data_IF_564364134507
#
_entry.id   IF_564364134507
#
_cell.length_a   1.000
_cell.length_b   1.000
_cell.length_c   1.000
_cell.angle_alpha   90.00
_cell.angle_beta   90.00
_cell.angle_gamma   90.00
#
_symmetry.space_group_name_H-M   'P 1'
#
loop_
_entity.id
_entity.type
_entity.pdbx_description
1 polymer ?
#
# COMPACT_ATOMS: atom_id res chain seq x y z
N UNK A 1 -30.93 -14.38 5.83
CA UNK A 1 -29.25 -14.37 5.71
C UNK A 1 -28.68 -13.21 5.90
N UNK A 2 -27.97 -12.93 7.24
CA UNK A 2 -27.13 -11.97 6.94
C UNK A 2 -25.71 -11.57 6.15
N UNK A 3 -25.96 -10.91 5.24
CA UNK A 3 -24.98 -10.34 4.59
C UNK A 3 -24.35 -8.64 5.14
N UNK A 4 -23.27 -7.94 4.91
CA UNK A 4 -22.72 -7.25 5.10
C UNK A 4 -21.51 -6.40 4.12
N UNK A 5 -21.41 -5.45 3.67
CA UNK A 5 -21.15 -4.70 2.59
C UNK A 5 -19.32 -4.13 3.29
N UNK A 6 -18.47 -4.78 2.97
CA UNK A 6 -17.32 -3.82 3.44
C UNK A 6 -16.24 -3.74 2.33
N UNK A 7 -15.82 -2.10 2.42
CA UNK A 7 -14.50 -1.88 1.80
C UNK A 7 -13.72 -2.65 1.91
N UNK A 8 -12.76 -3.18 0.94
CA UNK A 8 -11.94 -3.57 0.56
C UNK A 8 -11.04 -3.43 -0.64
N UNK A 9 -9.91 -3.14 -0.79
CA UNK A 9 -8.57 -2.37 -1.37
C UNK A 9 -9.66 -1.67 -2.71
N UNK A 10 -10.20 -0.75 -1.90
CA UNK A 10 -10.99 0.19 -2.81
C UNK A 10 -12.20 0.05 -3.25
N UNK A 11 -12.62 -1.35 -2.85
CA UNK A 11 -14.16 -1.78 -3.87
C UNK A 11 -14.87 -2.69 -2.53
N UNK A 12 -15.56 -2.21 -2.95
CA UNK A 12 -16.77 -2.76 -1.99
C UNK A 12 -17.19 -4.53 -1.96
N UNK A 13 -17.07 -5.18 -1.07
CA UNK A 13 -17.18 -6.56 -1.01
C UNK A 13 -18.56 -7.02 -0.23
N UNK A 14 -18.96 -8.11 -0.88
CA UNK A 14 -20.29 -8.47 -0.08
C UNK A 14 -19.68 -9.97 0.99
N UNK A 15 -19.65 -9.85 2.13
CA UNK A 15 -18.99 -10.95 3.42
C UNK A 15 -20.40 -11.45 3.65
N UNK A 16 -20.99 -12.63 3.58
CA UNK A 16 -22.20 -13.39 3.74
C UNK A 16 -21.62 -14.11 5.11
N UNK A 17 -22.64 -14.57 5.72
CA UNK A 17 -22.63 -15.35 7.55
C UNK A 17 -23.39 -16.23 6.92
N UNK A 18 -22.60 -17.85 6.60
CA UNK A 18 -23.14 -19.18 6.65
C UNK A 18 -22.40 -19.64 7.69
N UNK A 19 -23.67 -20.71 8.33
CA UNK A 19 -23.26 -21.97 9.08
C UNK A 19 -22.12 -21.53 9.98
N UNK A 20 -22.41 -19.87 10.89
CA UNK A 20 -21.42 -19.66 12.01
C UNK A 20 -19.90 -19.12 11.29
N UNK A 21 -19.90 -19.19 9.72
CA UNK A 21 -18.37 -18.32 9.36
C UNK A 21 -18.94 -17.52 8.05
N UNK A 22 -17.71 -17.02 7.89
CA UNK A 22 -17.98 -15.71 7.30
C UNK A 22 -17.26 -15.85 5.74
N UNK A 23 -18.01 -15.85 4.51
CA UNK A 23 -17.51 -16.10 3.61
C UNK A 23 -17.70 -14.40 2.75
N UNK A 24 -17.06 -14.46 1.29
CA UNK A 24 -17.45 -13.94 0.63
C UNK A 24 -17.72 -14.38 -0.84
N UNK A 25 -18.45 -13.69 -1.58
CA UNK A 25 -18.96 -13.16 -2.91
C UNK A 25 -18.03 -13.03 -3.58
N UNK A 26 -17.24 -13.78 -3.79
CA UNK A 26 -15.99 -13.49 -5.12
C UNK A 26 -16.16 -12.99 -6.35
N UNK A 27 -17.17 -13.24 -6.85
CA UNK A 27 -17.38 -11.89 -7.77
C UNK A 27 -17.34 -10.47 -7.84
N UNK A 28 -17.67 -10.04 -6.40
CA UNK A 28 -17.87 -9.12 -6.11
C UNK A 28 -16.29 -8.84 -6.06
N UNK A 29 -15.75 -8.90 -5.32
CA UNK A 29 -14.09 -9.02 -5.45
C UNK A 29 -13.51 -9.33 -6.78
N UNK A 30 -13.44 -10.23 -7.67
CA UNK A 30 -13.06 -9.92 -9.00
C UNK A 30 -13.35 -8.78 -9.77
N UNK A 31 -14.71 -8.52 -10.13
CA UNK A 31 -15.14 -7.46 -10.47
C UNK A 31 -14.75 -5.97 -10.18
N UNK A 32 -14.43 -6.06 -8.63
CA UNK A 32 -13.88 -4.93 -7.95
C UNK A 32 -12.62 -4.48 -8.26
N UNK A 33 -11.42 -5.76 -8.66
CA UNK A 33 -10.40 -5.51 -8.71
C UNK A 33 -10.20 -5.41 -10.53
N UNK A 34 -10.98 -5.10 -11.30
CA UNK A 34 -11.11 -5.96 -12.73
C UNK A 34 -10.20 -6.56 -13.37
N UNK A 35 -10.92 -7.99 -12.70
CA UNK A 35 -10.41 -8.85 -13.12
C UNK A 35 -11.43 -9.64 -14.30
N UNK A 36 -10.77 -10.58 -14.88
CA UNK A 36 -11.88 -11.60 -15.82
C UNK A 36 -12.92 -12.53 -14.88
N UNK A 37 -14.18 -12.29 -14.71
CA UNK A 37 -14.69 -13.20 -13.66
C UNK A 37 -14.58 -14.73 -14.37
N UNK A 38 -14.96 -15.00 -15.33
CA UNK A 38 -14.76 -16.34 -15.83
C UNK A 38 -13.18 -16.82 -15.55
N UNK A 39 -12.62 -16.76 -15.77
CA UNK A 39 -10.94 -17.06 -15.55
C UNK A 39 -10.82 -17.32 -14.22
N UNK A 40 -11.52 -16.44 -13.41
CA UNK A 40 -11.27 -16.45 -11.93
C UNK A 40 -12.03 -17.62 -11.42
N UNK A 41 -12.91 -17.76 -11.89
CA UNK A 41 -14.66 -18.86 -11.69
C UNK A 41 -13.73 -20.09 -11.49
N UNK A 42 -13.02 -20.40 -12.77
CA UNK A 42 -12.44 -21.62 -12.65
C UNK A 42 -11.32 -22.03 -11.84
N UNK A 43 -10.16 -21.05 -11.69
CA UNK A 43 -9.16 -20.88 -10.72
C UNK A 43 -10.02 -21.20 -9.26
N UNK A 44 -10.70 -20.43 -9.09
CA UNK A 44 -11.09 -20.43 -7.64
C UNK A 44 -11.85 -22.06 -7.19
N UNK A 45 -12.86 -22.38 -8.33
CA UNK A 45 -13.73 -23.73 -8.44
C UNK A 45 -11.76 -24.73 -8.33
N UNK A 46 -11.37 -24.66 -8.90
CA UNK A 46 -10.10 -26.25 -9.19
C UNK A 46 -9.32 -25.86 -8.17
N UNK A 47 -8.76 -25.00 -7.15
CA UNK A 47 -7.73 -24.76 -6.40
C UNK A 47 -8.50 -24.74 -4.81
N UNK A 48 -9.84 -24.43 -4.62
CA UNK A 48 -10.32 -24.20 -3.53
C UNK A 48 -11.68 -25.18 -3.42
N UNK A 49 -11.81 -26.23 -4.35
CA UNK A 49 -12.78 -27.22 -4.15
C UNK A 49 -13.34 -27.52 -2.92
N UNK A 50 -12.90 -27.79 -2.17
CA UNK A 50 -13.09 -28.18 -1.02
C UNK A 50 -13.83 -27.59 0.02
N UNK A 51 -13.55 -25.77 -0.05
CA UNK A 51 -14.12 -24.95 0.89
C UNK A 51 -15.31 -23.90 -0.05
N UNK A 52 -15.06 -24.09 -1.06
CA UNK A 52 -16.40 -22.92 -2.14
C UNK A 52 -17.46 -23.45 -1.87
N UNK A 53 -18.37 -22.66 -1.49
CA UNK A 53 -19.87 -22.79 -1.49
C UNK A 53 -20.56 -21.68 -2.88
N UNK A 54 -21.66 -22.76 -3.06
CA UNK A 54 -22.68 -21.49 -3.55
C UNK A 54 -23.66 -21.27 -2.91
N UNK A 55 -23.87 -20.14 -2.39
CA UNK A 55 -24.80 -19.60 -1.88
C UNK A 55 -26.32 -18.94 -2.26
N UNK A 56 -26.27 -19.54 -1.91
CA UNK A 56 -27.99 -18.93 -2.91
C UNK A 56 -28.63 -17.47 -2.12
N UNK A 57 -28.94 -16.03 -2.42
CA UNK A 57 -28.74 -15.32 -2.03
C UNK A 57 -30.34 -14.49 -2.46
N UNK A 58 -30.82 -13.61 -2.09
CA UNK A 58 -32.07 -12.80 -2.35
C UNK A 58 -31.57 -11.52 -2.63
N UNK A 59 -31.74 -11.22 -3.62
CA UNK A 59 -30.90 -10.00 -4.27
C UNK A 59 -32.10 -8.77 -4.05
N UNK A 60 -31.88 -7.13 -4.18
CA UNK A 60 -32.69 -6.42 -3.60
C UNK A 60 -33.99 -6.32 -4.68
N UNK A 61 -34.01 -7.10 -5.59
CA UNK A 61 -35.06 -7.34 -7.08
C UNK A 61 -35.85 -8.82 -6.45
N UNK A 62 -35.81 -9.27 -5.37
CA UNK A 62 -36.20 -10.09 -4.81
C UNK A 62 -35.99 -11.74 -5.75
N UNK A 63 -35.23 -11.73 -6.49
CA UNK A 63 -34.37 -12.77 -7.47
C UNK A 63 -33.70 -13.64 -6.78
N UNK A 64 -33.61 -14.56 -6.66
CA UNK A 64 -31.86 -15.74 -6.09
C UNK A 64 -31.33 -15.76 -7.17
N UNK A 65 -29.79 -15.24 -6.54
CA UNK A 65 -29.08 -15.40 -7.20
C UNK A 65 -27.90 -16.56 -6.23
N UNK A 66 -27.61 -17.49 -6.84
CA UNK A 66 -26.42 -18.16 -6.25
C UNK A 66 -25.37 -17.37 -6.76
N UNK A 67 -24.35 -17.56 -5.91
CA UNK A 67 -22.86 -16.81 -5.53
C UNK A 67 -21.72 -17.79 -5.19
N UNK A 68 -20.69 -17.91 -5.89
CA UNK A 68 -19.62 -18.44 -5.91
C UNK A 68 -18.54 -17.71 -4.69
N UNK A 69 -19.25 -18.42 -3.27
CA UNK A 69 -18.90 -17.95 -1.70
C UNK A 69 -17.40 -18.82 -1.79
N UNK A 70 -16.09 -18.08 -1.25
CA UNK A 70 -15.24 -18.85 -0.61
C UNK A 70 -14.56 -17.91 0.84
N UNK A 71 -14.65 -18.93 1.94
CA UNK A 71 -14.44 -18.52 3.53
C UNK A 71 -13.57 -17.11 3.31
N UNK A 72 -13.78 -16.68 3.84
CA UNK A 72 -13.15 -15.10 4.01
C UNK A 72 -11.50 -15.38 5.02
N UNK A 73 -11.58 -16.53 5.77
CA UNK A 73 -10.01 -17.39 5.84
C UNK A 73 -9.03 -17.76 4.96
N UNK A 74 -9.68 -17.99 3.36
CA UNK A 74 -9.25 -18.13 2.27
C UNK A 74 -8.91 -17.25 1.28
N UNK A 75 -9.69 -16.23 1.40
CA UNK A 75 -9.61 -14.90 0.26
C UNK A 75 -8.10 -14.60 0.29
N UNK A 76 -6.94 -14.58 1.50
CA UNK A 76 -5.97 -14.16 0.96
C UNK A 76 -5.12 -15.48 0.62
N UNK A 77 -5.17 -16.24 0.66
CA UNK A 77 -4.83 -17.39 -0.26
C UNK A 77 -4.71 -17.41 -1.44
N UNK A 78 -6.13 -16.70 -1.75
CA UNK A 78 -6.68 -16.68 -3.72
C UNK A 78 -5.86 -15.59 -4.18
N UNK A 79 -5.62 -14.44 -2.95
CA UNK A 79 -5.27 -13.19 -3.73
C UNK A 79 -3.30 -13.64 -3.66
N UNK A 80 -2.64 -14.29 -3.33
CA UNK A 80 -1.41 -14.60 -3.07
C UNK A 80 -1.18 -14.80 -4.76
N UNK A 81 -2.40 -15.56 -5.17
CA UNK A 81 -2.45 -16.41 -6.52
C UNK A 81 -2.26 -15.32 -7.87
N UNK A 82 -2.90 -13.86 -7.60
CA UNK A 82 -3.04 -12.80 -8.45
C UNK A 82 -1.87 -12.17 -9.00
N UNK A 83 -1.33 -12.29 -10.31
CA UNK A 83 -0.21 -11.51 -11.01
C UNK A 83 -0.79 -10.09 -10.85
N UNK A 84 -0.21 -9.10 -10.22
CA UNK A 84 -0.10 -7.47 -10.43
C UNK A 84 0.22 -6.88 -11.53
N UNK A 85 0.72 -7.81 -12.77
CA UNK A 85 0.77 -7.19 -13.78
C UNK A 85 -0.32 -7.29 -14.72
N UNK A 86 -1.16 -8.08 -14.60
CA UNK A 86 -3.10 -9.12 -14.93
C UNK A 86 -3.98 -8.00 -14.71
N UNK A 87 -3.50 -7.14 -13.29
CA UNK A 87 -4.68 -6.19 -13.19
C UNK A 87 -5.05 -4.67 -13.54
N UNK A 88 -5.89 -4.05 -13.46
CA UNK A 88 -6.48 -2.88 -13.70
C UNK A 88 -5.10 -2.11 -13.50
N UNK A 89 -4.52 -1.06 -14.25
CA UNK A 89 -3.35 -0.18 -13.88
C UNK A 89 -3.23 0.19 -12.43
N UNK A 90 -4.26 1.34 -11.93
CA UNK A 90 -4.31 2.04 -10.99
C UNK A 90 -4.72 1.24 -9.65
N UNK A 91 -5.29 -0.52 -10.05
CA UNK A 91 -4.94 -0.87 -8.76
C UNK A 91 -3.90 -2.11 -8.07
N UNK A 92 -3.23 -1.99 -9.19
CA UNK A 92 -1.60 -2.74 -8.96
C UNK A 92 -0.95 -2.78 -8.05
N UNK A 93 -0.51 -1.19 -7.55
CA UNK A 93 0.26 -0.94 -6.71
C UNK A 93 -0.44 -0.98 -5.59
N UNK A 94 -1.98 -1.11 -4.93
CA UNK A 94 -2.54 -1.49 -3.74
C UNK A 94 -2.66 -3.07 -3.71
N UNK A 95 -2.30 -3.46 -4.81
CA UNK A 95 -2.35 -5.44 -4.36
C UNK A 95 -1.29 -5.84 -3.74
N UNK A 96 -0.03 -5.04 -4.48
CA UNK A 96 1.31 -4.88 -4.25
C UNK A 96 1.53 -5.03 -2.48
N UNK A 97 0.85 -3.86 -2.03
CA UNK A 97 1.14 -3.37 -0.75
C UNK A 97 0.58 -3.99 -0.02
N UNK A 98 -0.71 -4.97 -0.46
CA UNK A 98 -1.38 -6.20 0.45
C UNK A 98 -0.96 -6.68 0.33
N UNK A 99 -0.21 -7.42 -0.68
CA UNK A 99 0.82 -8.99 -0.50
C UNK A 99 1.28 -8.87 0.22
N UNK A 100 2.50 -7.73 -0.27
CA UNK A 100 3.57 -7.74 1.13
C UNK A 100 2.49 -7.37 2.58
N UNK A 101 1.56 -6.52 2.93
CA UNK A 101 1.23 -6.33 4.30
C UNK A 101 1.32 -8.03 4.70
N UNK A 102 0.46 -9.41 4.10
CA UNK A 102 0.20 -10.41 4.32
C UNK A 102 1.68 -11.56 5.00
N UNK A 103 2.39 -11.14 3.79
CA UNK A 103 4.12 -11.45 3.97
C UNK A 103 4.51 -10.81 5.21
N UNK A 104 4.63 -9.89 5.53
CA UNK A 104 4.80 -8.79 6.83
C UNK A 104 4.06 -9.89 8.23
N UNK A 105 3.09 -10.26 7.59
CA UNK A 105 1.93 -10.44 8.70
C UNK A 105 2.37 -11.90 9.41
N UNK A 106 2.62 -12.75 8.66
CA UNK A 106 3.03 -13.88 8.49
C UNK A 106 4.72 -14.01 8.94
N UNK A 107 5.64 -12.86 8.84
CA UNK A 107 6.70 -12.99 9.22
C UNK A 107 7.05 -12.43 10.78
N UNK A 108 6.21 -11.22 10.91
CA UNK A 108 5.82 -11.66 12.08
C UNK A 108 5.25 -12.31 13.46
N UNK A 109 4.29 -13.43 12.93
CA UNK A 109 3.72 -14.60 13.71
C UNK A 109 5.17 -15.13 13.33
N UNK A 110 5.46 -15.46 12.71
CA UNK A 110 6.84 -16.67 12.90
C UNK A 110 7.84 -16.09 13.54
N UNK A 111 8.03 -14.69 13.45
CA UNK A 111 9.25 -14.46 14.39
C UNK A 111 9.01 -13.76 15.98
N UNK A 112 7.72 -13.14 16.07
CA UNK A 112 7.29 -13.12 17.09
C UNK A 112 6.04 -13.68 17.66
N UNK A 113 5.81 -14.49 17.35
CA UNK A 113 4.94 -15.54 17.84
C UNK A 113 3.49 -14.84 17.73
N UNK A 114 3.49 -13.77 17.29
CA UNK A 114 2.05 -12.85 17.54
C UNK A 114 2.46 -11.59 15.92
N UNK A 115 1.32 -11.81 15.16
CA UNK A 115 1.02 -10.57 14.18
C UNK A 115 0.01 -9.82 14.69
N UNK A 116 0.30 -8.42 15.05
CA UNK A 116 -0.29 -7.45 15.93
C UNK A 116 0.10 -6.00 15.00
N UNK A 117 -1.47 -5.61 14.47
CA UNK A 117 -1.82 -4.53 13.26
C UNK A 117 -1.62 -3.69 14.15
N UNK A 118 -1.89 -3.41 15.11
CA UNK A 118 -1.86 -1.69 16.06
C UNK A 118 -0.75 -1.73 16.24
N UNK A 119 0.45 -2.93 16.48
CA UNK A 119 1.90 -2.35 16.48
C UNK A 119 2.65 -2.44 15.30
N UNK A 120 2.34 -2.53 14.17
CA UNK A 120 2.79 -2.65 12.89
C UNK A 120 2.37 -1.27 12.45
N UNK A 121 1.05 -0.72 12.72
CA UNK A 121 0.82 0.63 12.33
C UNK A 121 1.79 1.83 13.17
N UNK A 122 1.72 1.48 14.28
CA UNK A 122 2.55 2.12 15.26
C UNK A 122 3.72 2.50 14.86
N UNK A 123 4.66 1.30 14.65
CA UNK A 123 5.72 1.38 14.02
C UNK A 123 6.37 2.08 12.51
N UNK A 124 4.96 1.84 11.59
CA UNK A 124 5.00 2.68 10.76
C UNK A 124 5.05 4.68 10.34
N UNK A 125 3.95 4.61 11.67
CA UNK A 125 4.15 6.14 11.92
C UNK A 125 5.49 6.62 12.72
N UNK A 126 5.92 5.67 13.20
CA UNK A 126 7.28 6.53 13.95
C UNK A 126 8.30 6.29 12.81
N UNK A 127 8.74 5.31 11.60
CA UNK A 127 9.33 5.67 10.88
C UNK A 127 9.12 6.42 9.95
N UNK A 128 7.91 7.20 9.64
CA UNK A 128 7.56 7.96 8.78
C UNK A 128 7.64 9.31 9.53
N UNK A 129 7.39 9.46 10.63
CA UNK A 129 8.09 10.56 11.73
C UNK A 129 9.70 10.75 11.38
N UNK A 130 10.62 9.76 11.67
CA UNK A 130 11.99 9.44 11.64
C UNK A 130 12.47 9.95 9.91
N UNK A 131 11.31 9.71 9.07
CA UNK A 131 11.84 10.10 7.79
C UNK A 131 11.83 11.50 7.58
N UNK A 132 10.87 12.04 7.77
CA UNK A 132 10.06 13.20 7.72
C UNK A 132 11.45 14.60 8.73
N UNK A 133 12.04 13.64 9.42
CA UNK A 133 12.51 14.89 10.69
C UNK A 133 14.34 14.85 9.84
N UNK A 134 14.90 13.34 9.32
CA UNK A 134 15.63 13.50 8.49
C UNK A 134 15.86 14.24 7.46
N UNK A 135 14.56 14.01 6.70
CA UNK A 135 14.35 14.95 5.20
C UNK A 135 14.71 16.75 5.68
N UNK A 136 14.21 17.04 6.85
CA UNK A 136 14.18 18.48 7.28
C UNK A 136 15.42 18.91 7.49
N UNK A 137 16.28 17.50 8.64
CA UNK A 137 17.58 18.27 8.79
C UNK A 137 18.51 18.14 7.90
N UNK A 138 18.54 17.31 6.49
CA UNK A 138 18.94 17.66 5.49
C UNK A 138 18.82 18.94 4.50
N UNK A 139 17.07 19.37 4.94
CA UNK A 139 16.81 20.58 4.19
C UNK A 139 17.51 21.34 4.57
N UNK A 140 17.53 21.63 5.71
CA UNK A 140 18.14 22.46 6.69
C UNK A 140 19.99 23.14 6.13
N UNK A 141 20.43 21.52 6.75
CA UNK A 141 21.96 21.48 6.03
C UNK A 141 21.91 21.95 4.65
N UNK A 142 21.59 21.88 3.66
CA UNK A 142 21.09 21.78 2.66
C UNK A 142 21.41 23.82 2.47
N UNK A 143 20.44 24.67 2.85
CA UNK A 143 20.34 25.87 3.10
C UNK A 143 21.51 26.09 3.87
N UNK A 144 22.16 26.12 4.92
CA UNK A 144 23.29 26.30 5.65
C UNK A 144 24.48 25.96 4.47
N UNK A 145 24.69 25.08 3.74
CA UNK A 145 25.80 25.14 2.91
C UNK A 145 25.80 26.15 2.01
N UNK A 146 24.32 26.74 1.48
CA UNK A 146 24.50 27.43 -0.09
C UNK A 146 24.40 29.29 0.85
N UNK A 147 24.33 28.92 1.97
CA UNK A 147 24.75 30.19 2.92
C UNK A 147 26.34 30.64 3.28
N UNK A 148 26.99 29.64 3.42
CA UNK A 148 28.19 29.27 3.28
C UNK A 148 29.01 29.90 2.02
N UNK A 149 28.48 28.73 1.11
CA UNK A 149 29.28 29.46 -0.65
C UNK A 149 29.18 31.02 -1.12
N UNK A 150 27.80 31.53 -0.07
CA UNK A 150 27.51 33.41 -0.50
C UNK A 150 28.54 33.94 0.27
N UNK A 151 28.67 33.57 1.48
CA UNK A 151 29.86 34.26 2.44
C UNK A 151 30.95 34.16 1.53
N UNK A 152 31.18 33.01 0.97
CA UNK A 152 32.59 32.74 0.65
C UNK A 152 33.02 33.35 -0.63
N UNK A 153 32.27 33.34 -1.86
CA UNK A 153 32.21 34.63 -2.61
C UNK A 153 31.86 35.96 -2.58
N UNK A 154 31.54 36.95 -1.43
CA UNK A 154 31.96 37.63 -0.86
C UNK A 154 33.14 37.65 -0.25
N UNK A 155 33.30 37.27 0.43
CA UNK A 155 34.71 37.55 0.67
C UNK A 155 35.81 37.59 0.13
N UNK A 156 35.46 36.80 -1.45
CA UNK A 156 36.52 36.49 -2.07
C UNK A 156 36.08 37.95 -3.47
N UNK A 157 35.22 38.02 -3.80
CA UNK A 157 35.26 39.58 -4.24
C UNK A 157 36.03 40.75 -3.59
N UNK A 158 35.50 40.99 -2.21
CA UNK A 158 36.13 41.81 -1.63
C UNK A 158 37.82 41.96 -1.35
N UNK A 159 38.49 40.48 -1.26
CA UNK A 159 39.58 40.34 -1.46
C UNK A 159 40.24 41.25 -2.68
N UNK A 160 39.78 40.18 -3.95
CA UNK A 160 39.87 41.03 -4.88
C UNK A 160 39.94 42.76 -5.40
N UNK A 161 38.88 43.29 -4.74
CA UNK A 161 38.53 44.84 -5.02
C UNK A 161 39.52 45.39 -4.03
N UNK A 162 40.21 44.86 -2.68
CA UNK A 162 41.24 45.16 -2.02
C UNK A 162 42.82 45.21 -2.46
N UNK A 163 42.73 44.22 -3.12
CA UNK A 163 44.09 43.90 -3.91
C UNK A 163 44.36 44.89 -5.20
N UNK A 164 43.35 45.26 -5.54
CA UNK A 164 42.98 45.71 -7.11
C UNK A 164 43.32 47.64 -6.26
N UNK A 165 42.96 47.65 -5.03
CA UNK A 165 43.35 49.23 -4.60
C UNK A 165 44.49 49.23 -4.20
N UNK A 166 45.14 48.02 -3.49
CA UNK A 166 46.69 48.31 -3.49
C UNK A 166 47.87 48.21 -4.47
N UNK A 167 47.37 47.78 -5.87
CA UNK A 167 47.68 48.03 -6.96
C UNK A 167 47.91 49.36 -7.08
N UNK A 168 46.66 50.33 -7.13
CA UNK A 168 46.37 51.70 -7.67
C UNK A 168 47.86 52.37 -6.98
N UNK A 169 47.63 51.97 -5.43
CA UNK A 169 48.61 53.07 -4.82
C UNK A 169 50.17 52.90 -4.92
N UNK A 170 51.02 51.64 -5.25
CA UNK A 170 52.12 51.51 -6.15
C UNK A 170 52.50 52.24 -7.02
N UNK A 171 51.54 53.10 -7.65
CA UNK A 171 51.67 53.58 -9.40
C UNK A 171 51.97 55.31 -8.87
N UNK A 172 51.93 55.63 -7.60
CA UNK A 172 52.24 57.02 -7.31
C UNK A 172 53.69 56.88 -6.71
#
# INVERSE_FOLDING_TARGET
MEYLNVNFLGSEIMVINHDGEPYVAMRTVVDGMGLDWKSQFVKIKQRFKSTVVEITTVANDDRNRSMLCLPLRKLFGWLMTINPDKVASHKRQTIIRYQNECDDALWQYWTNGIANREKILQEMELLKKQQAESAARGSAAGKALNQRKLEKRQLEMQLVAINQLDLFKQMD
#
